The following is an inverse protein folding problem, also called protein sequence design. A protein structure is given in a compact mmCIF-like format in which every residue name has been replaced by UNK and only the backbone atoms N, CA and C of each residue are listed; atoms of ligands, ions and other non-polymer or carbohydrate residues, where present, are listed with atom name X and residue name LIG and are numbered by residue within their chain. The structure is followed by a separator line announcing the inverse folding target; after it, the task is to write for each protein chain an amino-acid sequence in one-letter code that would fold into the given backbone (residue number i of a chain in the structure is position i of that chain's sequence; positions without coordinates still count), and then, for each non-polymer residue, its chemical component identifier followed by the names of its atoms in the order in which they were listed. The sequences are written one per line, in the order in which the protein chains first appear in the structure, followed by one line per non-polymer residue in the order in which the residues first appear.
data_IF_186222473184
#
_entry.id   IF_186222473184
#
_cell.length_a   1.000
_cell.length_b   1.000
_cell.length_c   1.000
_cell.angle_alpha   90.00
_cell.angle_beta   90.00
_cell.angle_gamma   90.00
#
_symmetry.space_group_name_H-M   'P 1'
#
loop_
_entity.id
_entity.type
_entity.pdbx_description
1 polymer ?
#
# COMPACT_ATOMS: atom_id res chain seq x y z
N UNK A 1 -20.45 -13.81 -11.60
CA UNK A 1 -20.37 -13.81 -10.44
C UNK A 1 -20.74 -12.40 -9.96
N UNK A 2 -21.89 -12.31 -9.18
CA UNK A 2 -22.33 -11.03 -8.64
C UNK A 2 -21.79 -10.69 -7.50
N UNK A 3 -20.95 -9.46 -8.25
CA UNK A 3 -20.17 -8.91 -6.84
C UNK A 3 -20.57 -8.18 -5.40
N UNK A 4 -21.66 -7.47 -6.21
CA UNK A 4 -22.56 -6.34 -5.17
C UNK A 4 -22.71 -7.67 -4.11
N UNK A 5 -23.81 -8.97 -4.47
CA UNK A 5 -24.20 -9.59 -3.52
C UNK A 5 -23.23 -10.62 -2.67
N UNK A 6 -22.26 -10.56 -3.16
CA UNK A 6 -20.87 -11.14 -2.70
C UNK A 6 -20.72 -10.36 -1.42
N UNK A 7 -20.45 -8.85 -2.07
CA UNK A 7 -19.92 -7.95 -1.20
C UNK A 7 -20.71 -7.68 0.39
N UNK A 8 -22.26 -7.72 -0.08
CA UNK A 8 -23.22 -7.57 0.79
C UNK A 8 -23.70 -8.58 1.79
N UNK A 9 -22.68 -10.02 1.42
CA UNK A 9 -23.45 -11.40 2.32
C UNK A 9 -21.81 -12.08 2.91
N UNK A 10 -21.09 -11.26 2.37
CA UNK A 10 -19.72 -12.23 3.00
C UNK A 10 -19.12 -11.81 4.12
N UNK A 11 -19.82 -10.33 4.71
CA UNK A 11 -18.85 -9.93 6.08
C UNK A 11 -19.81 -10.86 6.95
N UNK A 12 -21.09 -11.08 6.93
CA UNK A 12 -22.18 -11.81 7.80
C UNK A 12 -21.60 -13.42 7.98
N UNK A 13 -21.20 -14.10 7.02
CA UNK A 13 -20.95 -15.07 7.28
C UNK A 13 -19.10 -15.46 7.82
N UNK A 14 -18.72 -14.55 7.72
CA UNK A 14 -17.58 -14.14 8.19
C UNK A 14 -17.44 -13.83 9.78
N UNK A 15 -18.22 -12.99 10.21
CA UNK A 15 -18.83 -12.82 11.50
C UNK A 15 -19.16 -13.82 12.41
N UNK A 16 -20.12 -14.93 11.64
CA UNK A 16 -20.36 -16.32 12.44
C UNK A 16 -19.18 -17.02 12.44
N UNK A 17 -18.20 -17.10 11.69
CA UNK A 17 -16.96 -17.78 11.91
C UNK A 17 -15.98 -17.12 12.54
N UNK A 18 -15.86 -15.83 13.04
CA UNK A 18 -15.23 -15.08 13.96
C UNK A 18 -15.68 -15.76 15.39
N UNK A 19 -17.04 -16.03 15.82
CA UNK A 19 -17.74 -16.87 17.05
C UNK A 19 -16.88 -18.25 17.47
N UNK A 20 -16.82 -18.88 16.39
CA UNK A 20 -16.35 -20.15 16.34
C UNK A 20 -14.74 -20.24 16.47
N UNK A 21 -14.08 -19.16 16.13
CA UNK A 21 -12.74 -19.10 16.09
C UNK A 21 -12.48 -18.96 17.55
N UNK A 22 -12.96 -17.83 17.75
CA UNK A 22 -12.82 -17.33 19.51
C UNK A 22 -13.10 -18.57 20.28
N UNK A 23 -13.77 -19.35 19.54
CA UNK A 23 -14.39 -20.28 21.11
C UNK A 23 -13.49 -21.31 20.83
N UNK A 24 -12.20 -21.77 20.30
CA UNK A 24 -11.01 -22.50 20.38
C UNK A 24 -9.51 -22.25 19.08
N UNK A 25 -9.31 -20.50 19.91
CA UNK A 25 -7.99 -19.89 19.26
C UNK A 25 -6.74 -20.73 18.89
N UNK A 26 -6.62 -21.16 17.32
CA UNK A 26 -5.27 -21.63 17.25
C UNK A 26 -3.71 -20.86 17.98
N UNK A 27 -2.78 -21.45 18.24
CA UNK A 27 -1.49 -20.80 18.94
C UNK A 27 -1.42 -20.22 17.37
N UNK A 28 -0.81 -20.59 16.44
CA UNK A 28 -0.53 -19.74 15.74
C UNK A 28 -0.96 -18.53 14.99
N UNK A 29 -2.25 -18.29 15.35
CA UNK A 29 -2.86 -16.92 15.25
C UNK A 29 -2.56 -15.80 16.53
N UNK A 30 -2.01 -16.11 17.77
CA UNK A 30 -1.46 -15.22 18.87
C UNK A 30 0.26 -15.10 18.00
N UNK A 31 0.57 -16.12 17.32
CA UNK A 31 1.73 -16.14 17.19
C UNK A 31 1.88 -14.68 15.57
N UNK A 32 1.09 -15.28 14.92
CA UNK A 32 0.88 -14.39 13.65
C UNK A 32 0.69 -13.09 14.16
N UNK A 33 0.15 -12.55 14.84
CA UNK A 33 -0.69 -11.38 14.97
C UNK A 33 0.59 -10.42 15.80
N UNK A 34 1.27 -11.38 17.03
CA UNK A 34 2.68 -10.69 17.37
C UNK A 34 3.51 -10.50 16.45
N UNK A 35 4.11 -11.33 15.37
CA UNK A 35 5.08 -11.34 14.54
C UNK A 35 4.70 -9.74 13.50
N UNK A 36 2.98 -9.58 12.88
CA UNK A 36 2.73 -8.77 12.47
C UNK A 36 2.49 -7.43 12.85
N UNK A 37 2.57 -7.28 13.80
CA UNK A 37 2.33 -6.28 15.13
C UNK A 37 2.62 -4.52 14.13
N UNK A 38 3.27 -4.96 13.60
CA UNK A 38 3.97 -3.66 13.14
C UNK A 38 2.83 -2.82 11.88
N UNK A 39 2.04 -3.45 11.42
CA UNK A 39 1.20 -3.02 10.52
C UNK A 39 -0.36 -3.64 10.77
N UNK A 40 -0.35 -4.80 11.65
CA UNK A 40 -1.62 -5.62 11.27
C UNK A 40 -2.79 -4.68 12.83
N UNK A 41 -2.36 -4.31 13.97
CA UNK A 41 -2.75 -3.63 14.94
C UNK A 41 -3.38 -2.62 14.01
N UNK A 42 -2.13 -1.34 13.72
CA UNK A 42 -2.93 -0.01 13.20
C UNK A 42 -3.99 -0.29 11.70
N UNK A 43 -3.87 -1.19 10.36
CA UNK A 43 -4.80 -1.97 9.96
C UNK A 43 -5.84 -2.36 10.81
N UNK A 44 -5.93 -3.37 11.37
CA UNK A 44 -7.47 -3.63 12.09
C UNK A 44 -8.12 -2.19 12.86
N UNK A 45 -7.07 -1.29 13.63
CA UNK A 45 -8.01 -0.30 14.17
C UNK A 45 -8.34 0.76 12.84
N UNK A 46 -8.11 0.72 11.76
CA UNK A 46 -8.20 1.61 10.51
C UNK A 46 -9.57 0.79 10.30
N UNK A 47 -9.56 -0.24 9.48
CA UNK A 47 -10.87 -0.93 9.25
C UNK A 47 -12.25 -0.78 10.35
N UNK A 48 -11.45 -0.81 11.44
CA UNK A 48 -12.88 -0.93 12.78
C UNK A 48 -13.45 0.65 12.59
N UNK A 49 -12.58 1.56 12.26
CA UNK A 49 -12.85 2.53 12.48
C UNK A 49 -13.28 2.93 11.30
N UNK A 50 -13.21 2.36 10.07
CA UNK A 50 -14.09 2.94 8.74
C UNK A 50 -15.03 2.22 8.41
N UNK A 51 -15.22 0.98 9.41
CA UNK A 51 -16.67 0.24 9.32
C UNK A 51 -17.61 1.01 10.72
N UNK A 52 -17.19 2.09 11.80
CA UNK A 52 -18.03 2.75 12.50
C UNK A 52 -18.35 4.24 11.86
N UNK A 53 -17.56 4.32 11.11
CA UNK A 53 -17.91 5.89 9.99
C UNK A 53 -18.55 5.24 8.79
N UNK A 54 -19.23 4.01 8.71
CA UNK A 54 -20.09 3.50 7.52
C UNK A 54 -19.34 3.84 6.36
N UNK A 55 -18.33 3.80 6.19
CA UNK A 55 -16.77 3.61 5.13
C UNK A 55 -16.11 4.97 5.11
N UNK A 56 -16.93 6.34 5.37
CA UNK A 56 -16.01 7.47 5.53
C UNK A 56 -14.34 7.63 5.78
N UNK A 57 -14.00 8.10 4.74
CA UNK A 57 -12.81 8.64 4.24
C UNK A 57 -11.85 9.16 5.87
N UNK A 58 -10.65 8.60 6.30
CA UNK A 58 -10.18 9.36 7.59
C UNK A 58 -10.07 10.68 7.91
N UNK A 59 -9.66 11.15 6.65
CA UNK A 59 -9.59 12.88 5.95
C UNK A 59 -11.03 13.18 7.18
N UNK A 60 -12.35 12.83 7.12
CA UNK A 60 -13.23 13.11 7.38
C UNK A 60 -13.70 13.01 8.99
N UNK A 61 -12.94 11.80 9.34
CA UNK A 61 -12.85 11.50 11.19
C UNK A 61 -12.75 12.61 11.93
N UNK A 62 -13.69 13.13 12.86
CA UNK A 62 -13.10 13.78 14.03
C UNK A 62 -11.93 13.65 14.12
N UNK A 63 -11.57 15.23 14.38
CA UNK A 63 -10.16 16.11 14.26
C UNK A 63 -8.96 14.69 15.46
N UNK A 64 -9.35 14.71 16.72
CA UNK A 64 -8.53 13.15 17.19
C UNK A 64 -8.19 12.04 16.71
N UNK A 65 -9.23 11.76 15.88
CA UNK A 65 -8.96 10.56 15.24
C UNK A 65 -8.15 10.80 14.31
N UNK A 66 -8.29 11.64 13.15
CA UNK A 66 -7.69 12.07 11.96
C UNK A 66 -6.36 12.04 12.33
N UNK A 67 -5.70 12.79 13.67
CA UNK A 67 -4.87 13.48 13.50
C UNK A 67 -3.80 11.95 14.82
N UNK A 68 -4.47 10.92 15.02
CA UNK A 68 -3.86 9.90 16.03
C UNK A 68 -3.86 10.72 17.49
N UNK A 69 -4.11 10.82 17.72
CA UNK A 69 -4.08 11.80 19.40
C UNK A 69 -4.11 10.53 19.92
N UNK A 70 -3.50 10.56 21.09
CA UNK A 70 -2.96 9.23 21.80
C UNK A 70 -4.13 8.79 22.55
N UNK A 71 -4.82 9.60 23.35
CA UNK A 71 -5.90 9.72 24.15
C UNK A 71 -7.44 8.94 23.61
N UNK A 72 -7.04 9.40 22.51
CA UNK A 72 -8.23 9.00 21.29
C UNK A 72 -7.95 7.94 20.77
N UNK A 73 -6.67 7.65 20.24
CA UNK A 73 -6.63 5.88 19.51
C UNK A 73 -6.52 4.84 20.74
N UNK A 74 -5.59 5.40 22.24
CA UNK A 74 -6.36 4.05 23.48
C UNK A 74 -7.93 3.64 23.61
N UNK A 75 -8.60 4.63 23.69
CA UNK A 75 -10.18 4.73 23.72
C UNK A 75 -10.66 4.00 22.23
N UNK A 76 -10.43 4.13 21.08
CA UNK A 76 -11.30 3.48 19.93
C UNK A 76 -10.33 2.39 20.01
N UNK A 77 -9.46 1.90 20.41
CA UNK A 77 -8.67 0.45 20.53
C UNK A 77 -9.77 -0.16 21.36
N UNK A 78 -9.47 0.13 23.00
CA UNK A 78 -10.76 -0.46 23.76
C UNK A 78 -12.17 -0.47 23.47
N UNK A 79 -12.66 0.78 23.11
CA UNK A 79 -13.72 1.00 22.14
C UNK A 79 -14.29 -0.30 20.89
N UNK A 80 -13.45 -0.49 20.14
CA UNK A 80 -13.55 -1.57 18.84
C UNK A 80 -12.80 -2.61 19.21
N UNK A 81 -12.63 -3.28 20.33
CA UNK A 81 -11.63 -4.18 20.66
C UNK A 81 -12.25 -5.53 19.80
N UNK A 82 -13.75 -5.58 19.52
CA UNK A 82 -14.25 -7.24 18.82
C UNK A 82 -13.72 -6.79 17.22
N UNK A 83 -13.78 -5.82 16.86
CA UNK A 83 -13.91 -5.33 15.21
C UNK A 83 -12.43 -5.76 15.08
N UNK A 84 -11.25 -5.35 15.98
CA UNK A 84 -10.09 -5.41 15.79
C UNK A 84 -9.95 -6.56 16.12
N UNK A 85 -10.26 -8.00 16.71
CA UNK A 85 -9.96 -8.91 16.42
C UNK A 85 -10.43 -9.43 15.08
N UNK A 86 -11.84 -9.30 15.02
CA UNK A 86 -12.21 -9.58 13.81
C UNK A 86 -11.70 -9.18 12.53
N UNK A 87 -11.11 -8.06 11.67
CA UNK A 87 -9.92 -7.96 11.30
C UNK A 87 -8.91 -8.38 11.42
N UNK A 88 -8.22 -8.71 12.80
CA UNK A 88 -6.92 -9.41 12.64
C UNK A 88 -7.45 -11.03 12.17
N UNK A 89 -8.16 -11.55 12.39
CA UNK A 89 -8.41 -12.60 11.90
C UNK A 89 -8.49 -13.42 11.10
N UNK A 90 -9.54 -11.95 10.12
CA UNK A 90 -9.20 -12.40 8.39
C UNK A 90 -8.08 -12.26 7.92
N UNK A 91 -7.13 -11.02 8.37
CA UNK A 91 -6.02 -11.17 7.95
C UNK A 91 -4.91 -12.46 8.64
N UNK A 92 -5.58 -13.02 9.32
CA UNK A 92 -4.16 -14.27 9.86
C UNK A 92 -5.23 -15.58 9.02
N UNK A 93 -6.45 -15.53 8.95
CA UNK A 93 -6.94 -16.65 8.12
C UNK A 93 -6.86 -16.23 6.11
N UNK A 94 -6.48 -15.08 5.71
CA UNK A 94 -5.69 -14.60 4.65
C UNK A 94 -4.27 -15.48 4.29
N UNK A 95 -3.77 -15.02 4.99
CA UNK A 95 -2.16 -15.12 5.46
C UNK A 95 -2.13 -17.03 5.38
N UNK A 96 -2.98 -17.39 6.02
CA UNK A 96 -2.57 -18.96 6.35
C UNK A 96 -2.63 -19.74 4.90
N UNK A 97 -4.29 -19.48 4.08
CA UNK A 97 -4.77 -19.83 2.84
C UNK A 97 -3.85 -19.23 1.97
N UNK A 98 -3.24 -18.43 1.92
CA UNK A 98 -2.60 -17.77 0.88
C UNK A 98 -0.57 -18.51 0.73
N UNK A 99 -0.27 -18.56 2.25
CA UNK A 99 1.01 -19.35 2.36
C UNK A 99 0.59 -20.75 1.86
N UNK A 100 -0.37 -21.66 2.06
CA UNK A 100 -0.74 -22.75 1.77
C UNK A 100 -1.15 -23.05 0.00
N UNK A 101 -1.59 -21.94 -0.61
CA UNK A 101 -1.51 -21.81 -2.44
C UNK A 101 -0.53 -21.51 -2.30
N UNK A 102 0.55 -20.61 -1.98
CA UNK A 102 2.09 -20.25 -2.41
C UNK A 102 2.46 -21.26 -2.73
N UNK A 103 2.95 -21.97 -1.34
CA UNK A 103 3.81 -23.19 -1.51
C UNK A 103 2.87 -24.75 -2.36
N UNK A 104 1.85 -24.92 -2.66
CA UNK A 104 1.66 -25.54 -3.72
C UNK A 104 2.04 -25.12 -4.61
N UNK A 105 1.66 -24.17 -5.52
CA UNK A 105 2.44 -23.48 -6.82
C UNK A 105 3.59 -23.62 -6.81
N UNK A 106 4.18 -23.53 -5.82
CA UNK A 106 6.13 -23.39 -5.83
C UNK A 106 6.55 -24.45 -6.05
N UNK A 107 6.33 -25.60 -4.98
CA UNK A 107 6.37 -27.62 -5.42
C UNK A 107 5.92 -27.84 -6.56
N UNK A 108 5.11 -27.18 -7.39
CA UNK A 108 4.80 -27.68 -8.88
C UNK A 108 5.94 -26.64 -9.73
N UNK A 109 6.94 -25.96 -9.48
CA UNK A 109 7.34 -25.20 -10.15
C UNK A 109 7.10 -23.44 -10.69
N UNK A 110 6.11 -23.70 -10.42
CA UNK A 110 5.10 -22.29 -10.14
C UNK A 110 5.23 -21.09 -9.66
N UNK A 111 6.20 -19.96 -9.99
CA UNK A 111 6.48 -18.32 -9.30
C UNK A 111 5.00 -17.68 -9.08
N UNK A 112 4.69 -17.37 -8.30
CA UNK A 112 3.63 -15.84 -8.13
C UNK A 112 4.43 -15.06 -8.21
N UNK A 113 4.04 -14.00 -9.36
CA UNK A 113 4.37 -12.35 -9.59
C UNK A 113 3.25 -12.06 -9.20
N UNK A 114 3.49 -11.06 -7.86
CA UNK A 114 2.75 -9.74 -7.32
C UNK A 114 3.24 -8.38 -7.84
N UNK A 115 1.67 -7.33 -8.08
CA UNK A 115 2.14 -6.24 -8.72
C UNK A 115 1.62 -5.33 -7.38
N UNK A 116 2.80 -4.56 -7.64
CA UNK A 116 2.72 -3.36 -6.23
C UNK A 116 2.57 -2.12 -7.38
N UNK A 117 1.89 -1.37 -6.89
CA UNK A 117 1.59 0.13 -7.12
C UNK A 117 2.21 0.98 -6.43
N UNK A 118 3.38 1.57 -7.42
CA UNK A 118 4.39 2.73 -6.47
C UNK A 118 3.67 3.66 -5.85
N UNK A 119 2.32 3.97 -5.97
CA UNK A 119 1.46 4.78 -4.99
C UNK A 119 0.53 4.03 -4.34
N UNK A 120 0.20 4.57 -3.04
CA UNK A 120 -0.95 4.13 -1.83
C UNK A 120 -1.76 5.00 -2.14
N UNK A 121 -3.31 4.60 -2.29
CA UNK A 121 -4.49 5.00 -1.96
C UNK A 121 -4.56 6.75 -0.84
N UNK A 122 -4.86 7.96 -0.77
CA UNK A 122 -5.07 8.32 0.10
C UNK A 122 -6.22 8.35 1.34
N UNK A 123 -7.45 7.96 0.74
CA UNK A 123 -7.95 6.67 2.28
C UNK A 123 -7.11 5.45 2.47
N UNK A 124 -6.00 5.52 2.82
CA UNK A 124 -5.55 4.18 3.49
C UNK A 124 -4.69 4.67 5.13
N UNK A 125 -4.56 3.15 5.42
CA UNK A 125 -3.75 3.35 6.73
C UNK A 125 -2.72 3.68 6.31
N UNK A 126 -2.00 3.20 5.73
CA UNK A 126 -0.48 3.90 4.95
C UNK A 126 -0.18 5.42 5.19
N UNK A 127 -1.13 6.09 4.99
CA UNK A 127 -1.45 7.30 5.01
C UNK A 127 -1.92 7.85 6.12
N UNK A 128 -2.71 7.54 6.77
CA UNK A 128 -3.13 7.93 8.04
C UNK A 128 -2.31 7.51 9.36
N UNK A 129 -0.93 6.56 8.79
CA UNK A 129 -0.27 6.29 10.17
C UNK A 129 1.33 6.96 9.77
N UNK A 130 1.49 7.33 8.89
CA UNK A 130 2.60 7.76 8.62
C UNK A 130 2.51 9.04 7.59
N UNK A 131 1.50 10.08 7.66
CA UNK A 131 1.12 10.98 7.40
C UNK A 131 2.75 12.07 7.01
N UNK A 132 3.55 12.15 7.65
CA UNK A 132 5.01 13.12 7.42
C UNK A 132 5.58 12.34 6.10
N UNK A 133 5.41 11.02 5.76
CA UNK A 133 5.75 10.71 4.76
C UNK A 133 5.24 10.94 3.35
N UNK A 134 4.54 11.83 3.69
CA UNK A 134 3.76 12.43 2.32
C UNK A 134 3.30 13.73 2.13
N UNK A 135 3.02 14.22 1.35
CA UNK A 135 2.82 15.61 0.95
C UNK A 135 1.75 16.53 1.09
N UNK A 136 1.71 16.37 2.83
CA UNK A 136 0.38 16.62 3.02
C UNK A 136 0.48 18.19 3.64
N UNK A 137 -0.69 19.18 3.72
CA UNK A 137 -0.70 20.46 4.27
C UNK A 137 -0.94 20.09 5.93
N UNK A 138 -1.43 21.30 7.39
CA UNK A 138 -1.66 21.32 8.25
C UNK A 138 -2.71 20.53 8.74
N UNK A 139 -3.47 20.24 7.73
CA UNK A 139 -4.75 19.90 7.72
C UNK A 139 -5.00 18.34 7.37
N UNK A 140 -3.49 17.98 7.20
CA UNK A 140 -3.49 16.46 6.10
C UNK A 140 -4.21 15.95 5.20
N UNK A 141 -4.17 17.33 4.12
CA UNK A 141 -4.89 17.19 2.92
C UNK A 141 -4.09 17.21 1.80
N UNK A 142 -3.64 16.75 0.58
CA UNK A 142 -2.98 16.42 -0.15
C UNK A 142 -2.27 17.94 -1.08
N UNK A 143 -1.33 18.46 -0.50
CA UNK A 143 -0.35 19.60 -1.19
C UNK A 143 -0.22 19.17 -2.71
N UNK A 144 -0.03 18.00 -3.20
CA UNK A 144 0.15 17.65 -4.38
C UNK A 144 -0.32 16.38 -4.40
N UNK A 145 -0.54 15.68 -5.51
CA UNK A 145 -1.26 14.63 -6.12
C UNK A 145 -0.49 13.83 -7.28
N UNK A 146 -0.23 12.68 -7.24
CA UNK A 146 0.22 11.91 -8.51
C UNK A 146 -0.95 11.86 -9.80
N UNK A 147 -0.31 11.66 -11.26
CA UNK A 147 -1.04 11.39 -12.41
C UNK A 147 -0.01 11.36 -13.01
N UNK A 148 -0.24 11.43 -14.57
CA UNK A 148 0.33 11.85 -15.70
C UNK A 148 0.06 12.89 -16.63
N UNK A 149 1.20 13.72 -17.15
CA UNK A 149 0.95 14.78 -18.27
C UNK A 149 -0.14 14.60 -19.30
N UNK A 150 -1.19 15.53 -19.86
CA UNK A 150 -1.57 15.87 -21.17
C UNK A 150 -0.57 15.03 -22.35
N UNK A 151 -1.39 14.18 -22.87
CA UNK A 151 -0.75 13.57 -24.02
C UNK A 151 -1.71 13.61 -25.60
N UNK A 152 -1.61 12.67 -26.27
CA UNK A 152 -2.25 12.11 -27.59
C UNK A 152 -3.48 11.74 -27.30
N UNK A 153 -3.42 11.08 -26.54
CA UNK A 153 -4.65 10.11 -26.12
C UNK A 153 -5.81 11.06 -24.83
N UNK A 154 -4.97 11.93 -24.16
CA UNK A 154 -5.74 12.25 -22.83
C UNK A 154 -5.71 13.83 -23.01
N UNK A 155 -5.81 14.74 -23.51
CA UNK A 155 -6.21 16.56 -23.64
C UNK A 155 -6.33 16.92 -22.26
N UNK A 156 -6.43 16.31 -21.21
CA UNK A 156 -6.56 16.72 -19.66
C UNK A 156 -5.31 15.49 -18.91
N UNK A 157 -4.41 15.02 -19.43
CA UNK A 157 -3.54 14.16 -18.75
C UNK A 157 -4.87 13.04 -17.46
N UNK A 158 -3.83 12.64 -16.51
CA UNK A 158 -4.36 11.28 -16.35
C UNK A 158 -4.12 12.07 -14.47
N UNK A 159 -5.52 12.30 -13.55
CA UNK A 159 -5.48 12.67 -12.36
C UNK A 159 -5.67 11.25 -11.56
N UNK A 160 -4.66 10.88 -11.16
CA UNK A 160 -5.13 10.18 -10.27
C UNK A 160 -5.26 9.57 -9.01
N UNK A 161 -5.25 11.22 -7.92
CA UNK A 161 -5.28 11.32 -6.78
C UNK A 161 -4.61 11.01 -5.97
N UNK A 162 -3.58 9.96 -5.94
CA UNK A 162 -2.82 9.70 -4.95
C UNK A 162 -1.80 10.48 -4.27
N UNK A 163 -1.96 10.75 -2.78
CA UNK A 163 -0.53 11.66 -2.39
C UNK A 163 1.16 11.34 -2.66
N UNK A 164 1.62 12.10 -2.91
CA UNK A 164 2.85 11.99 -3.02
C UNK A 164 4.00 12.05 -2.33
N UNK A 165 4.91 10.77 -2.34
CA UNK A 165 6.45 10.57 -0.88
C UNK A 165 6.90 11.82 -1.20
N UNK A 166 7.19 12.30 0.35
CA UNK A 166 7.85 13.21 1.04
C UNK A 166 9.74 12.15 0.53
N UNK A 167 10.35 11.98 -0.64
CA UNK A 167 11.37 11.13 -0.41
C UNK A 167 12.92 11.67 0.24
N UNK A 168 12.50 13.35 0.35
CA UNK A 168 13.35 14.28 1.50
C UNK A 168 13.84 13.44 2.99
N UNK A 169 12.07 13.43 3.05
CA UNK A 169 12.01 12.34 4.75
C UNK A 169 12.12 10.93 4.66
N UNK A 170 11.91 11.14 3.19
CA UNK A 170 12.05 8.61 3.67
C UNK A 170 13.43 8.92 3.77
N UNK A 171 14.08 9.32 2.88
CA UNK A 171 15.90 10.04 3.00
C UNK A 171 16.49 9.43 3.88
N UNK A 172 15.97 10.37 5.24
CA UNK A 172 16.28 10.35 6.42
C UNK A 172 16.30 9.36 7.47
N UNK A 173 14.75 8.85 7.23
CA UNK A 173 14.88 7.28 7.87
C UNK A 173 15.75 5.89 7.12
N UNK A 174 16.72 6.25 5.72
CA UNK A 174 16.80 5.27 5.16
C UNK A 174 15.67 4.37 4.78
N UNK A 175 14.62 5.56 4.30
CA UNK A 175 14.00 4.29 3.23
C UNK A 175 12.46 3.45 4.18
N UNK A 176 12.78 3.52 5.42
CA UNK A 176 12.36 2.08 5.90
C UNK A 176 10.64 1.67 6.15
N UNK A 177 9.91 2.96 5.40
CA UNK A 177 8.78 2.51 4.74
C UNK A 177 8.64 1.44 3.52
N UNK A 178 9.24 2.07 2.79
CA UNK A 178 9.42 1.52 1.43
C UNK A 178 10.35 -0.17 1.71
N UNK A 179 11.61 -0.31 2.30
CA UNK A 179 12.12 -1.18 3.30
C UNK A 179 11.01 -2.39 3.27
N UNK A 180 10.06 -1.50 4.46
CA UNK A 180 8.90 -2.76 4.91
C UNK A 180 8.02 -3.27 4.10
N UNK A 181 7.65 -2.30 3.29
CA UNK A 181 6.91 -2.58 2.03
C UNK A 181 6.85 -4.33 1.26
N UNK A 182 8.61 -3.69 0.95
CA UNK A 182 9.09 -5.07 -0.50
C UNK A 182 9.46 -5.81 0.66
N UNK A 183 9.96 -5.80 2.02
CA UNK A 183 9.82 -6.83 2.67
C UNK A 183 8.34 -7.80 2.90
N UNK A 184 7.50 -7.05 2.97
CA UNK A 184 5.83 -7.37 2.93
C UNK A 184 6.04 -8.32 1.95
N UNK A 185 6.02 -7.65 0.50
CA UNK A 185 5.60 -8.30 -0.74
C UNK A 185 6.33 -9.22 -0.65
N UNK A 186 7.50 -9.61 -0.56
CA UNK A 186 8.42 -10.38 -0.94
C UNK A 186 7.94 -12.08 0.07
N UNK A 187 7.52 -11.76 0.66
CA UNK A 187 6.75 -13.21 1.88
C UNK A 187 5.51 -13.10 1.11
N UNK A 188 4.59 -12.49 0.41
CA UNK A 188 3.84 -12.96 -0.17
C UNK A 188 3.56 -13.51 -1.83
N UNK A 189 5.14 -12.69 -2.65
CA UNK A 189 5.34 -13.34 -3.89
C UNK A 189 6.73 -13.95 -4.25
N UNK A 190 6.98 -14.38 -5.31
CA UNK A 190 8.09 -14.89 -5.42
C UNK A 190 8.85 -13.79 -6.28
N UNK A 191 7.76 -13.11 -6.86
CA UNK A 191 8.63 -12.01 -7.94
C UNK A 191 7.73 -10.64 -7.69
N UNK A 192 8.34 -9.38 -7.67
CA UNK A 192 7.79 -8.24 -7.49
C UNK A 192 7.84 -7.60 -8.47
N UNK A 193 6.97 -6.96 -9.11
CA UNK A 193 6.14 -6.22 -10.60
C UNK A 193 6.19 -5.08 -9.70
N UNK A 194 6.68 -3.68 -10.01
CA UNK A 194 7.00 -2.74 -9.56
C UNK A 194 6.21 -1.55 -10.51
N UNK A 195 4.52 -1.62 -10.68
CA UNK A 195 4.00 -0.90 -11.51
C UNK A 195 4.50 0.84 -11.42
N UNK A 196 4.39 1.45 -12.76
CA UNK A 196 4.62 2.90 -12.94
C UNK A 196 6.56 3.37 -12.24
N UNK A 197 7.17 1.85 -12.65
CA UNK A 197 8.53 2.36 -11.90
C UNK A 197 9.33 3.36 -12.23
N UNK A 198 8.66 4.00 -13.08
CA UNK A 198 9.50 5.42 -13.95
C UNK A 198 9.03 6.22 -12.54
N UNK A 199 8.09 6.60 -11.64
CA UNK A 199 7.74 7.64 -11.04
C UNK A 199 9.12 7.71 -9.48
N UNK A 200 9.88 6.40 -9.81
CA UNK A 200 11.33 6.55 -8.67
C UNK A 200 11.76 7.18 -9.18
N UNK A 201 12.12 7.50 -10.63
CA UNK A 201 13.19 8.44 -11.47
C UNK A 201 12.56 9.94 -11.70
N UNK A 202 11.86 10.00 -11.87
CA UNK A 202 11.00 11.09 -12.22
C UNK A 202 9.36 11.18 -12.27
N UNK A 203 8.49 11.79 -11.23
CA UNK A 203 7.15 12.04 -11.24
C UNK A 203 6.43 12.95 -11.32
N UNK A 204 4.98 13.03 -12.27
CA UNK A 204 4.40 13.97 -12.20
C UNK A 204 3.36 14.10 -11.43
N UNK A 205 3.98 15.69 -10.75
CA UNK A 205 2.99 16.40 -9.38
C UNK A 205 1.91 17.27 -10.00
N UNK A 206 0.75 17.16 -10.01
CA UNK A 206 -0.41 17.79 -9.51
C UNK A 206 -0.95 18.32 -8.58
N UNK A 207 -1.20 19.88 -8.54
CA UNK A 207 -1.54 20.68 -7.28
C UNK A 207 -2.75 19.77 -7.09
N UNK A 208 -3.01 19.61 -5.77
CA UNK A 208 -4.06 18.56 -4.82
C UNK A 208 -5.74 18.94 -5.04
N UNK A 209 -5.82 20.48 -5.04
CA UNK A 209 -6.91 21.22 -6.02
C UNK A 209 -7.62 21.44 -7.02
N UNK A 210 -6.43 20.55 -8.41
CA UNK A 210 -6.97 20.73 -9.52
C UNK A 210 -7.71 19.47 -10.00
N UNK A 211 -8.67 19.85 -10.92
CA UNK A 211 -9.06 18.40 -11.38
C UNK A 211 -8.87 18.19 -12.63
N UNK A 212 -8.12 18.42 -13.04
CA UNK A 212 -6.98 17.85 -14.19
C UNK A 212 -5.50 17.85 -14.18
N UNK A 213 -4.91 16.97 -14.85
CA UNK A 213 -3.80 17.01 -14.49
C UNK A 213 -2.42 18.33 -15.91
N UNK A 214 -3.17 19.62 -15.84
CA UNK A 214 -2.62 20.10 -16.74
C UNK A 214 -1.86 21.18 -16.19
N UNK A 215 -1.95 21.13 -15.22
CA UNK A 215 -0.78 22.02 -14.20
C UNK A 215 0.16 21.33 -13.43
N UNK A 216 0.36 20.16 -13.22
CA UNK A 216 1.14 19.58 -12.95
C UNK A 216 2.88 20.07 -13.61
N UNK A 217 3.84 19.13 -12.73
CA UNK A 217 5.25 19.33 -13.00
C UNK A 217 5.94 17.92 -12.79
N UNK A 218 7.11 17.91 -13.44
CA UNK A 218 7.74 17.02 -13.14
C UNK A 218 8.55 17.65 -12.18
N UNK A 219 9.31 16.11 -11.18
CA UNK A 219 9.97 16.39 -10.09
C UNK A 219 10.91 15.08 -10.53
N UNK A 220 11.99 14.91 -9.13
CA UNK A 220 13.11 14.18 -9.71
C UNK A 220 12.09 13.16 -8.23
N UNK A 221 12.22 11.89 -8.50
CA UNK A 221 11.92 10.50 -7.73
C UNK A 221 13.85 10.54 -6.61
N UNK A 222 13.80 9.49 -6.30
CA UNK A 222 14.52 8.90 -5.29
C UNK A 222 15.77 8.21 -6.10
N UNK A 223 15.63 7.94 -7.39
CA UNK A 223 16.21 7.10 -8.73
C UNK A 223 16.76 5.68 -7.34
N UNK A 224 18.25 5.17 -7.95
CA UNK A 224 18.89 3.93 -7.43
C UNK A 224 18.95 4.20 -5.86
N UNK A 225 18.84 4.92 -5.26
CA UNK A 225 19.12 5.24 -3.66
C UNK A 225 18.45 4.12 -3.12
N UNK A 226 16.92 4.66 -2.92
CA UNK A 226 16.03 3.82 -2.76
C UNK A 226 16.36 2.36 -2.75
N UNK A 227 16.53 1.69 -3.79
CA UNK A 227 17.02 0.28 -3.86
C UNK A 227 17.88 -0.25 -3.62
N UNK A 228 19.34 0.46 -3.41
CA UNK A 228 20.57 0.30 -2.70
C UNK A 228 20.13 -0.26 -1.55
N UNK A 229 19.06 0.97 -0.54
CA UNK A 229 19.11 0.83 1.03
C UNK A 229 18.24 0.00 0.83
N UNK A 230 16.98 -0.57 0.30
CA UNK A 230 16.22 -1.67 0.50
C UNK A 230 17.29 -3.09 0.09
N UNK A 231 18.47 -2.63 -0.66
CA UNK A 231 19.17 -4.18 -0.67
C UNK A 231 20.12 -4.52 0.08
N UNK A 232 20.71 -3.70 0.91
CA UNK A 232 21.49 -3.53 1.87
C UNK A 232 20.81 -4.00 3.11
N UNK A 233 19.68 -3.95 3.60
CA UNK A 233 18.65 -4.46 4.28
C UNK A 233 17.99 -5.52 4.13
N UNK A 234 17.72 -5.72 2.79
CA UNK A 234 16.78 -7.26 2.50
C UNK A 234 17.44 -8.82 1.40
N UNK A 235 18.73 -7.88 1.17
CA UNK A 235 19.63 -8.74 0.11
C UNK A 235 19.16 -8.52 -0.99
N UNK A 236 19.35 -8.86 -2.06
CA UNK A 236 18.30 -9.39 -3.67
C UNK A 236 17.04 -9.46 -4.24
N UNK A 237 16.26 -8.55 -3.96
CA UNK A 237 14.87 -9.64 -4.56
C UNK A 237 15.33 -9.54 -5.78
N UNK A 238 13.81 -10.02 -6.19
CA UNK A 238 13.22 -10.37 -7.75
C UNK A 238 12.55 -9.33 -7.92
N UNK A 239 12.62 -8.89 -8.49
CA UNK A 239 11.74 -6.98 -9.14
C UNK A 239 11.81 -6.98 -10.27
N UNK A 240 10.84 -7.73 -11.09
CA UNK A 240 10.55 -7.08 -12.21
C UNK A 240 10.22 -5.04 -12.21
N UNK A 241 10.06 -4.60 -13.34
CA UNK A 241 9.84 -3.24 -13.26
C UNK A 241 8.70 -2.59 -14.74
N UNK A 242 8.51 -2.19 -14.69
CA UNK A 242 6.81 -1.68 -15.49
C UNK A 242 7.98 -0.44 -16.06
N UNK A 243 8.17 -0.81 -17.10
CA UNK A 243 8.58 0.22 -18.14
C UNK A 243 7.74 0.92 -19.45
N UNK A 244 7.42 1.78 -18.85
CA UNK A 244 5.92 2.55 -19.71
C UNK A 244 6.54 3.78 -19.51
N UNK A 245 5.95 4.33 -20.59
CA UNK A 245 5.81 5.81 -20.87
C UNK A 245 7.12 6.57 -21.69
N UNK A 246 8.09 8.05 -20.85
CA UNK A 246 9.06 8.59 -21.51
C UNK A 246 10.23 8.11 -20.38
N UNK A 247 11.14 7.24 -21.53
CA UNK A 247 11.97 6.46 -20.56
C UNK A 247 13.21 8.21 -20.69
N UNK A 248 14.01 7.81 -19.69
CA UNK A 248 14.91 8.66 -18.86
C UNK A 248 16.39 7.88 -19.61
N UNK A 249 17.25 8.61 -19.82
CA UNK A 249 18.81 7.90 -19.78
C UNK A 249 19.13 6.85 -18.40
N UNK A 250 18.65 7.18 -17.51
CA UNK A 250 19.00 6.89 -16.19
C UNK A 250 18.42 5.22 -16.22
N UNK A 251 16.92 5.49 -16.50
CA UNK A 251 15.89 3.99 -16.32
C UNK A 251 16.72 2.88 -17.97
N UNK A 252 17.00 3.65 -18.63
CA UNK A 252 17.52 2.79 -20.19
C UNK A 252 19.17 1.94 -19.30
N UNK A 253 19.68 2.50 -18.51
CA UNK A 253 20.76 2.27 -18.01
C UNK A 253 20.32 1.13 -16.95
N UNK A 254 19.61 0.96 -16.38
CA UNK A 254 18.82 0.15 -15.27
C UNK A 254 18.14 -0.72 -15.82
N UNK A 255 17.52 -0.86 -17.13
CA UNK A 255 17.02 -2.52 -17.44
C UNK A 255 18.22 -3.04 -17.97
N UNK A 256 17.93 -4.52 -17.81
CA UNK A 256 18.59 -5.15 -17.50
C UNK A 256 18.44 -6.46 -19.02
N UNK A 257 17.63 -5.70 -20.37
CA UNK A 257 17.79 -6.29 -21.38
C UNK A 257 16.83 -5.36 -22.59
N UNK A 258 17.37 -5.09 -23.82
CA UNK A 258 16.66 -4.41 -24.84
C UNK A 258 15.46 -5.20 -25.70
N UNK A 259 15.39 -6.41 -24.85
CA UNK A 259 14.45 -7.72 -25.33
C UNK A 259 13.11 -7.79 -24.25
N UNK A 260 13.22 -7.33 -23.42
CA UNK A 260 12.51 -7.09 -22.30
C UNK A 260 11.32 -5.61 -22.64
N UNK A 261 11.74 -4.55 -23.70
CA UNK A 261 10.98 -3.35 -24.35
C UNK A 261 9.84 -3.98 -25.42
N UNK A 262 10.20 -5.22 -25.99
CA UNK A 262 9.26 -5.84 -26.87
C UNK A 262 8.05 -6.09 -27.23
N UNK A 263 8.05 -5.86 -25.98
CA UNK A 263 6.57 -6.91 -25.19
C UNK A 263 5.11 -5.83 -25.07
N UNK A 264 5.50 -4.46 -25.32
CA UNK A 264 3.91 -3.73 -24.84
C UNK A 264 3.43 -3.18 -26.32
#
# INVERSE_FOLDING_TARGET
MDYALLYENRYDLLRKAKVRFFENVPQEYWQFCEKEADWLDDFALFMALKEAHNGAQWSEWERPLKFREAEAIAKAKDTYADEIDFWKMLQYLFFEQWCELKNYANERGIRIIGDVPIYVAGDSVDVWTNPSQFYLDENLEPIDVAGCPPDAFSADGQLWGNPLFRWDVMREDGYSWWTMRLRKMSTLYDVIRIDHFRGFDSYYAIPGKDTTARNGVWRNGPGMELFRAVEEKLGKLDIIVEDLGFLTPCLLYTSPSPRDRSLS
#
